data_IF_139639050633
#
_entry.id   IF_139639050633
#
_cell.length_a   1.000
_cell.length_b   1.000
_cell.length_c   1.000
_cell.angle_alpha   90.00
_cell.angle_beta   90.00
_cell.angle_gamma   90.00
#
_symmetry.space_group_name_H-M   'P 1'
#
loop_
_entity.id
_entity.type
_entity.pdbx_description
1 polymer ?
#
# COMPACT_ATOMS: atom_id res chain seq x y z
N UNK A 1 -10.48 12.51 -14.87
CA UNK A 1 -8.87 13.02 -13.93
C UNK A 1 -10.25 12.93 -12.47
N UNK A 2 -9.55 12.03 -11.86
CA UNK A 2 -10.53 11.58 -10.64
C UNK A 2 -11.14 10.24 -10.42
N UNK A 3 -10.47 9.11 -11.21
CA UNK A 3 -11.27 7.89 -11.97
C UNK A 3 -9.86 6.45 -11.66
N UNK A 4 -10.65 5.70 -11.19
CA UNK A 4 -9.17 4.22 -11.03
C UNK A 4 -9.62 3.78 -13.21
N UNK A 5 -8.24 3.76 -13.48
CA UNK A 5 -8.30 2.74 -14.61
C UNK A 5 -9.04 1.15 -14.62
N UNK A 6 -9.10 0.77 -13.74
CA UNK A 6 -9.93 -0.71 -13.56
C UNK A 6 -10.43 -0.39 -12.30
N UNK A 7 -11.60 -0.92 -12.15
CA UNK A 7 -12.15 -1.41 -10.73
C UNK A 7 -11.50 -2.63 -9.87
N UNK A 8 -11.05 -3.38 -10.01
CA UNK A 8 -10.05 -4.18 -9.72
C UNK A 8 -8.89 -3.75 -9.36
N UNK A 9 -8.33 -2.43 -9.93
CA UNK A 9 -7.07 -1.89 -8.86
C UNK A 9 -8.01 -1.25 -7.69
N UNK A 10 -8.87 -0.68 -7.95
CA UNK A 10 -9.55 0.46 -6.59
C UNK A 10 -10.03 -0.92 -5.53
N UNK A 11 -10.66 -1.98 -5.90
CA UNK A 11 -10.70 -3.47 -4.94
C UNK A 11 -9.31 -3.20 -4.12
N UNK A 12 -8.04 -3.92 -4.51
CA UNK A 12 -7.05 -4.61 -4.26
C UNK A 12 -6.45 -2.99 -3.56
N UNK A 13 -6.03 -1.86 -3.97
CA UNK A 13 -5.26 -0.74 -2.81
C UNK A 13 -6.76 -0.62 -1.62
N UNK A 14 -7.78 -0.80 -1.77
CA UNK A 14 -8.65 -0.95 -0.26
C UNK A 14 -7.95 -1.93 0.46
N UNK A 15 -7.82 -3.16 -0.30
CA UNK A 15 -7.36 -4.51 0.79
C UNK A 15 -5.81 -3.87 0.84
N UNK A 16 -4.95 -3.07 0.12
CA UNK A 16 -3.63 -3.21 0.55
C UNK A 16 -3.88 -1.93 1.65
N UNK A 17 -4.80 -0.84 1.84
CA UNK A 17 -5.06 -0.22 2.73
C UNK A 17 -5.46 -0.37 4.09
N UNK A 18 -6.50 -1.47 3.90
CA UNK A 18 -6.64 -2.29 4.81
C UNK A 18 -5.67 -2.99 6.23
N UNK A 19 -5.16 -3.69 5.08
CA UNK A 19 -3.59 -4.62 5.60
C UNK A 19 -2.86 -3.51 6.55
N UNK A 20 -2.62 -2.39 6.09
CA UNK A 20 -1.92 -1.37 6.31
C UNK A 20 -2.48 -0.69 7.88
N UNK A 21 -3.80 -0.70 7.85
CA UNK A 21 -4.00 0.09 8.98
C UNK A 21 -4.14 -0.95 9.65
N UNK A 22 -4.42 -2.16 9.67
CA UNK A 22 -4.90 -3.59 10.87
C UNK A 22 -3.10 -3.88 11.14
N UNK A 23 -1.90 -3.44 10.78
CA UNK A 23 -0.69 -3.77 10.91
C UNK A 23 -0.31 -5.13 10.33
N UNK A 24 -0.71 -5.67 9.38
CA UNK A 24 -0.46 -7.12 8.88
C UNK A 24 0.44 -7.00 7.53
N UNK A 25 1.20 -6.69 7.78
CA UNK A 25 2.47 -6.84 6.50
C UNK A 25 2.74 -8.51 6.20
N UNK A 26 2.66 -9.03 7.24
CA UNK A 26 3.13 -10.63 6.47
C UNK A 26 2.42 -11.15 5.48
N UNK A 27 0.78 -10.82 5.33
CA UNK A 27 0.08 -10.90 4.74
C UNK A 27 0.35 -9.65 3.34
N UNK A 28 0.82 -8.90 3.27
CA UNK A 28 0.76 -7.88 2.79
C UNK A 28 2.32 -8.24 1.53
N UNK A 29 2.71 -8.46 2.37
CA UNK A 29 4.51 -8.77 1.97
C UNK A 29 4.61 -9.92 0.85
N UNK A 30 3.36 -11.06 1.18
CA UNK A 30 3.02 -12.17 0.69
C UNK A 30 2.62 -12.03 -0.67
N UNK A 31 1.40 -10.76 -0.93
CA UNK A 31 0.58 -10.22 -1.98
C UNK A 31 1.91 -9.36 -2.72
N UNK A 32 2.40 -8.50 -2.05
CA UNK A 32 3.45 -7.39 -2.88
C UNK A 32 3.68 -7.86 -4.49
N UNK A 33 4.70 -9.01 -4.61
CA UNK A 33 4.88 -9.21 -6.28
C UNK A 33 3.51 -9.53 -6.75
N UNK A 34 2.88 -10.05 -6.33
CA UNK A 34 1.57 -10.11 -7.66
C UNK A 34 0.76 -8.73 -7.86
N UNK A 35 0.56 -8.08 -6.52
CA UNK A 35 0.15 -7.01 -6.51
C UNK A 35 0.88 -5.97 -7.38
N UNK A 36 2.56 -5.98 -7.48
CA UNK A 36 2.75 -4.85 -8.29
C UNK A 36 2.83 -5.39 -9.80
N UNK A 37 3.27 -6.41 -9.63
CA UNK A 37 2.81 -6.90 -11.26
C UNK A 37 1.70 -6.89 -11.85
N UNK A 38 0.40 -6.80 -11.16
CA UNK A 38 -0.97 -6.62 -11.77
C UNK A 38 -2.01 -5.28 -11.69
N UNK A 39 -1.52 -4.73 -10.46
CA UNK A 39 -1.98 -3.45 -10.30
C UNK A 39 -1.08 -2.10 -10.64
N UNK A 40 -0.25 -2.30 -11.53
CA UNK A 40 0.76 -1.17 -11.85
C UNK A 40 1.09 -0.29 -11.13
N UNK A 41 0.99 -0.40 -9.67
CA UNK A 41 1.75 0.91 -8.54
C UNK A 41 2.73 1.60 -9.43
N UNK A 42 2.99 2.52 -8.82
CA UNK A 42 3.74 3.74 -9.20
C UNK A 42 5.38 2.90 -9.02
N UNK A 43 6.22 3.02 -10.33
CA UNK A 43 7.64 2.72 -10.32
C UNK A 43 7.76 1.48 -10.02
N UNK A 44 6.43 0.40 -9.81
CA UNK A 44 6.44 -1.14 -9.32
C UNK A 44 6.67 -1.15 -7.94
N UNK A 45 6.47 -0.34 -7.25
CA UNK A 45 6.06 -0.23 -5.79
C UNK A 45 7.73 -0.31 -5.01
N UNK A 46 8.61 0.11 -5.84
CA UNK A 46 9.84 0.14 -5.48
C UNK A 46 9.63 0.94 -3.82
N UNK A 47 9.14 2.05 -4.24
CA UNK A 47 9.26 3.01 -3.02
C UNK A 47 8.98 2.22 -1.25
N UNK A 48 8.02 1.49 -1.75
CA UNK A 48 7.02 0.83 -0.50
C UNK A 48 8.00 -0.29 -0.18
N UNK A 49 9.15 -1.23 -1.42
CA UNK A 49 10.10 -1.85 -0.92
C UNK A 49 10.86 -1.48 -0.02
N UNK A 50 11.70 -0.27 -0.58
CA UNK A 50 12.67 0.54 0.09
C UNK A 50 11.98 0.78 1.41
N UNK A 51 11.17 1.19 1.98
CA UNK A 51 10.64 1.31 3.17
C UNK A 51 10.15 0.43 3.98
N UNK A 52 9.71 -0.82 3.31
CA UNK A 52 9.41 -1.72 4.38
C UNK A 52 10.73 -2.57 4.65
N UNK A 53 12.13 -2.87 3.84
CA UNK A 53 13.10 -2.77 3.83
C UNK A 53 13.90 -2.34 5.49
N UNK A 54 13.77 -0.82 5.20
CA UNK A 54 13.93 -0.26 6.43
C UNK A 54 13.33 -0.94 7.95
N UNK A 55 12.27 -1.27 7.66
CA UNK A 55 11.20 -1.22 8.69
C UNK A 55 11.14 -2.62 9.15
N UNK A 56 11.73 -3.55 8.72
CA UNK A 56 11.87 -4.62 8.81
C UNK A 56 11.16 -5.85 8.11
N UNK A 57 10.63 -5.42 7.32
CA UNK A 57 9.90 -6.35 6.06
C UNK A 57 8.26 -6.69 6.62
N UNK A 58 8.38 -8.08 6.68
CA UNK A 58 7.13 -8.49 6.85
C UNK A 58 7.00 -8.60 8.32
N UNK A 59 7.96 -8.38 9.28
CA UNK A 59 7.33 -8.66 10.70
C UNK A 59 7.42 -7.04 11.66
N UNK A 60 7.46 -6.07 10.37
CA UNK A 60 6.90 -4.74 10.95
C UNK A 60 4.91 -4.69 11.29
N UNK A 61 4.59 -4.96 12.50
CA UNK A 61 3.05 -4.80 12.59
C UNK A 61 2.83 -3.46 13.68
N UNK A 62 3.37 -2.45 12.76
CA UNK A 62 2.58 -0.89 13.09
C UNK A 62 1.82 -0.42 12.38
N UNK A 63 0.79 0.14 12.55
CA UNK A 63 -0.17 -0.02 12.62
C UNK A 63 -0.32 1.50 11.72
N UNK A 64 -0.55 1.75 10.11
CA UNK A 64 -0.25 2.56 9.73
C UNK A 64 -1.85 4.08 9.55
N UNK A 65 -0.83 4.60 9.88
CA UNK A 65 -1.74 6.11 10.29
C UNK A 65 -2.30 6.97 8.95
N UNK A 66 -3.43 6.94 7.84
CA UNK A 66 -3.74 7.62 6.65
C UNK A 66 -3.73 8.99 7.02
N UNK A 67 -2.84 9.96 6.74
CA UNK A 67 -3.54 11.89 6.38
C UNK A 67 -4.61 11.78 5.32
N UNK A 68 -4.78 10.95 4.45
CA UNK A 68 -5.86 11.12 3.47
C UNK A 68 -6.48 9.68 3.20
N UNK A 69 -7.81 9.87 2.98
CA UNK A 69 -8.30 8.71 2.41
C UNK A 69 -7.95 8.32 1.33
N UNK A 70 -8.20 6.88 1.01
CA UNK A 70 -7.77 6.54 -0.43
C UNK A 70 -8.53 7.13 -1.25
N UNK A 71 -7.64 7.65 -2.66
CA UNK A 71 -8.64 8.78 -3.40
C UNK A 71 -7.76 8.54 -4.83
N UNK A 72 -8.51 8.47 -5.92
CA UNK A 72 -7.96 8.35 -7.57
C UNK A 72 -7.33 9.54 -7.81
N UNK A 73 -6.35 9.39 -8.45
CA UNK A 73 -5.50 10.34 -9.31
C UNK A 73 -4.95 9.72 -10.66
N UNK A 74 -5.27 10.20 -11.33
CA UNK A 74 -4.66 10.16 -12.75
C UNK A 74 -4.82 8.25 -13.22
N UNK A 75 -5.84 7.51 -13.21
CA UNK A 75 -5.71 6.46 -13.05
C UNK A 75 -5.54 5.05 -11.97
N UNK A 76 -4.88 5.84 -11.05
CA UNK A 76 -4.42 4.84 -9.99
C UNK A 76 -4.94 5.45 -8.73
N UNK A 77 -4.74 4.63 -7.76
CA UNK A 77 -4.96 5.14 -6.05
C UNK A 77 -4.16 6.13 -5.69
N UNK A 78 -4.20 6.64 -4.67
CA UNK A 78 -3.38 7.53 -3.96
C UNK A 78 -3.87 8.08 -2.32
N UNK A 79 -2.71 7.87 -1.71
CA UNK A 79 -2.59 7.98 -0.17
C UNK A 79 -1.39 9.01 -0.23
N UNK A 80 -2.04 9.48 1.19
CA UNK A 80 -0.67 9.66 1.94
C UNK A 80 -0.67 9.40 3.52
N UNK A 81 0.07 8.42 3.70
CA UNK A 81 0.46 7.79 5.09
C UNK A 81 2.07 7.84 5.97
N UNK A 82 1.39 7.67 7.43
CA UNK A 82 2.70 7.80 8.56
C UNK A 82 2.60 6.09 8.85
N UNK A 83 3.77 5.75 8.97
CA UNK A 83 4.31 4.59 9.37
C UNK A 83 4.53 4.44 10.60
N UNK A 84 4.44 4.53 11.75
CA UNK A 84 4.95 4.81 13.44
C UNK A 84 5.86 3.69 13.72
N UNK A 85 7.05 3.95 14.33
CA UNK A 85 8.45 3.46 14.78
C UNK A 85 7.93 3.30 16.20
N UNK A 86 8.41 2.10 16.43
CA UNK A 86 8.64 1.96 18.06
C UNK A 86 9.46 2.90 18.94
N UNK A 87 8.92 3.57 20.14
CA UNK A 87 9.41 4.45 21.02
C UNK A 87 11.21 4.70 21.38
#
# INVERSE_FOLDING_TARGET
MNSYTREFDRQMDERVVKLWREGQFKEFCNMLPEYADYCYGEGNMHDTVMLLGMLGWDKYDGKVEFITELFPSSGTGQVNAVFPLPA
#
